data_IF_791574576916
#
_entry.id   IF_791574576916
#
_cell.length_a   1.000
_cell.length_b   1.000
_cell.length_c   1.000
_cell.angle_alpha   90.00
_cell.angle_beta   90.00
_cell.angle_gamma   90.00
#
_symmetry.space_group_name_H-M   'P 1'
#
loop_
_entity.id
_entity.type
_entity.pdbx_description
1 polymer ?
#
# COMPACT_ATOMS: atom_id res chain seq x y z
N UNK A 1 -0.28 2.41 -7.53
CA UNK A 1 -1.42 2.34 -6.94
C UNK A 1 -2.37 2.67 -8.18
N UNK A 2 -3.40 2.27 -8.30
CA UNK A 2 -4.61 2.28 -9.61
C UNK A 2 -5.90 3.28 -8.81
N UNK A 3 -6.61 3.91 -10.15
CA UNK A 3 -7.93 4.83 -10.09
C UNK A 3 -8.93 3.79 -10.34
N UNK A 4 -9.49 3.78 -9.28
CA UNK A 4 -10.89 2.94 -9.87
C UNK A 4 -11.98 3.65 -9.31
N UNK A 5 -13.35 3.23 -9.62
CA UNK A 5 -14.56 3.76 -9.20
C UNK A 5 -15.05 2.72 -7.85
N UNK A 6 -15.58 3.70 -6.75
CA UNK A 6 -16.20 3.23 -5.44
C UNK A 6 -17.44 2.34 -5.78
N UNK A 7 -17.60 1.07 -5.59
CA UNK A 7 -19.00 0.46 -5.78
C UNK A 7 -20.31 1.11 -4.77
N UNK A 8 -19.98 1.54 -3.48
CA UNK A 8 -20.38 2.61 -2.77
C UNK A 8 -20.78 3.87 -2.94
N UNK A 9 -19.68 4.63 -3.29
CA UNK A 9 -20.27 6.13 -3.49
C UNK A 9 -20.22 6.40 -4.90
N UNK A 10 -20.06 5.43 -5.51
CA UNK A 10 -19.34 5.80 -6.93
C UNK A 10 -18.44 6.75 -7.49
N UNK A 11 -17.77 6.97 -6.45
CA UNK A 11 -16.84 8.41 -6.80
C UNK A 11 -15.50 7.82 -6.91
N UNK A 12 -14.71 8.13 -7.78
CA UNK A 12 -12.84 7.64 -7.96
C UNK A 12 -12.47 7.97 -6.84
N UNK A 13 -11.51 6.89 -6.52
CA UNK A 13 -10.69 6.77 -5.86
C UNK A 13 -8.92 5.96 -6.12
N UNK A 14 -8.15 5.99 -5.35
CA UNK A 14 -7.03 5.36 -5.73
C UNK A 14 -7.06 4.18 -4.68
N UNK A 15 -6.56 3.18 -5.36
CA UNK A 15 -5.93 2.22 -4.39
C UNK A 15 -4.18 1.61 -4.40
N UNK A 16 -4.11 1.13 -3.43
CA UNK A 16 -2.75 1.03 -3.40
C UNK A 16 -2.41 -0.34 -3.87
N UNK A 17 -1.29 -1.13 -4.93
CA UNK A 17 -1.46 -2.56 -5.64
C UNK A 17 -0.31 -2.69 -5.00
N UNK A 18 1.05 -2.30 -4.75
CA UNK A 18 2.03 -2.55 -4.40
C UNK A 18 3.15 -1.87 -3.85
N UNK A 19 3.62 -2.58 -2.95
CA UNK A 19 4.90 -1.29 -1.93
C UNK A 19 6.19 -1.77 -2.41
N UNK A 20 6.91 -1.17 -2.85
CA UNK A 20 8.03 -1.08 -3.11
C UNK A 20 9.47 -0.54 -2.19
N UNK A 21 10.19 -0.89 -2.11
CA UNK A 21 11.46 -0.71 -1.05
C UNK A 21 12.40 -0.85 -1.41
N UNK A 22 13.04 0.72 -1.73
CA UNK A 22 14.85 0.67 -2.30
C UNK A 22 15.42 1.20 -0.98
N UNK A 23 17.20 0.67 -1.66
CA UNK A 23 18.24 1.32 -0.92
C UNK A 23 19.02 1.97 -1.76
N UNK A 24 19.85 2.88 -1.07
CA UNK A 24 20.78 3.12 -2.19
C UNK A 24 21.88 2.39 -2.27
N UNK A 25 21.98 2.36 -3.66
CA UNK A 25 23.53 1.52 -3.61
C UNK A 25 24.45 2.77 -4.89
N UNK A 26 25.23 3.30 -4.03
CA UNK A 26 26.21 4.70 -4.30
C UNK A 26 24.72 5.10 -4.75
N UNK A 27 24.81 6.37 -5.93
CA UNK A 27 24.13 6.89 -6.27
C UNK A 27 22.65 6.95 -7.07
N UNK A 28 22.49 5.72 -7.11
CA UNK A 28 21.09 5.28 -7.48
C UNK A 28 20.08 4.10 -6.55
N UNK A 29 19.03 4.09 -6.54
CA UNK A 29 18.12 3.42 -5.66
C UNK A 29 17.89 2.24 -6.53
N UNK A 30 18.32 1.26 -5.29
CA UNK A 30 17.96 -0.84 -6.32
C UNK A 30 17.05 -0.97 -5.11
N UNK A 31 15.76 -1.30 -5.80
CA UNK A 31 15.12 -2.35 -5.34
C UNK A 31 15.32 -3.38 -4.93
N UNK A 32 14.85 -3.46 -3.44
CA UNK A 32 15.32 -5.03 -2.75
C UNK A 32 13.69 -5.67 -2.38
N UNK A 33 12.47 -4.83 -2.14
CA UNK A 33 11.42 -6.00 -1.70
C UNK A 33 10.32 -5.32 -2.48
N UNK A 34 9.18 -6.17 -2.46
CA UNK A 34 8.00 -5.63 -3.61
C UNK A 34 7.27 -6.41 -1.88
N UNK A 35 6.06 -5.85 -1.61
CA UNK A 35 5.02 -6.26 -0.63
C UNK A 35 3.74 -5.65 -1.25
N UNK A 36 2.72 -6.98 -0.63
CA UNK A 36 1.01 -6.52 -0.82
C UNK A 36 1.25 -5.88 0.39
N UNK A 37 -0.25 -4.85 0.42
CA UNK A 37 -1.00 -3.91 1.48
C UNK A 37 -1.23 -5.20 2.82
N UNK A 38 -1.77 -6.53 2.34
CA UNK A 38 -1.53 -7.25 3.67
C UNK A 38 -0.48 -7.80 4.19
N UNK A 39 0.43 -7.67 3.50
CA UNK A 39 1.67 -7.79 4.52
C UNK A 39 2.58 -6.57 5.59
N UNK A 40 1.87 -5.47 5.28
CA UNK A 40 2.45 -4.41 5.48
C UNK A 40 2.09 -4.27 6.76
N UNK A 41 3.91 -3.85 7.70
CA UNK A 41 3.80 -3.64 9.09
C UNK A 41 2.97 -2.32 9.33
N UNK A 42 2.71 -2.36 11.01
CA UNK A 42 1.73 -1.29 11.49
C UNK A 42 3.08 0.11 11.48
N UNK A 43 4.38 0.23 11.41
CA UNK A 43 4.70 1.21 11.02
C UNK A 43 4.30 1.96 9.88
N UNK A 44 5.10 1.05 9.14
CA UNK A 44 4.59 1.40 7.52
C UNK A 44 3.07 1.94 7.41
N UNK A 45 2.04 0.92 7.68
CA UNK A 45 0.60 1.32 7.35
C UNK A 45 0.45 2.73 8.21
N UNK A 46 0.94 2.80 9.67
CA UNK A 46 0.88 4.80 10.07
C UNK A 46 1.63 5.35 8.80
N UNK A 47 2.81 5.26 8.44
CA UNK A 47 2.71 6.18 7.17
C UNK A 47 2.19 6.37 6.32
N UNK A 48 1.74 4.97 5.70
CA UNK A 48 0.48 5.43 4.44
C UNK A 48 -0.58 6.06 5.08
N UNK A 49 -1.17 6.10 6.33
CA UNK A 49 -2.60 6.41 6.87
C UNK A 49 -2.37 8.22 7.21
N UNK A 50 -1.18 8.56 7.26
CA UNK A 50 -0.79 9.95 7.51
C UNK A 50 -2.15 10.51 6.45
N UNK A 51 -2.09 12.42 7.39
CA UNK A 51 -3.15 12.94 6.30
C UNK A 51 -3.04 13.75 5.16
N UNK A 52 -1.49 14.04 4.85
CA UNK A 52 -0.80 14.37 3.59
C UNK A 52 -0.88 13.03 2.96
N UNK A 53 -0.68 11.83 2.99
CA UNK A 53 -0.31 11.03 1.81
C UNK A 53 -1.71 10.40 1.67
N UNK A 54 -3.14 10.60 2.16
CA UNK A 54 -3.83 10.03 1.53
C UNK A 54 -4.69 11.60 0.99
N UNK A 55 -4.50 12.52 1.11
CA UNK A 55 -5.00 14.03 0.38
C UNK A 55 -4.22 14.28 -0.86
N UNK A 56 -2.74 13.77 -0.57
CA UNK A 56 -1.79 13.76 -1.98
C UNK A 56 -2.34 13.09 -2.99
N UNK A 57 -2.52 11.37 -2.41
CA UNK A 57 -2.60 10.42 -3.52
C UNK A 57 -4.31 9.57 -3.64
N UNK A 58 -5.46 10.41 -3.15
CA UNK A 58 -6.71 10.27 -2.93
C UNK A 58 -6.59 8.49 -2.69
N UNK A 59 -6.29 7.96 -1.87
CA UNK A 59 -6.68 6.79 -1.59
C UNK A 59 -7.55 6.59 -0.47
N UNK A 60 -8.06 5.65 0.25
CA UNK A 60 -8.59 5.73 1.89
C UNK A 60 -7.73 5.57 2.62
N UNK A 61 -7.97 4.73 3.85
CA UNK A 61 -7.32 4.51 4.70
C UNK A 61 -7.20 3.25 4.68
N UNK A 62 -5.70 2.77 5.27
CA UNK A 62 -5.43 1.12 4.70
C UNK A 62 -5.60 0.58 6.56
N UNK A 63 -6.38 -0.55 6.87
CA UNK A 63 -7.18 -0.97 7.89
C UNK A 63 -7.10 -2.33 7.88
N UNK A 64 -7.31 -3.53 9.03
CA UNK A 64 -7.77 -3.94 9.27
C UNK A 64 -9.37 -4.45 9.11
N UNK A 65 -9.91 -4.89 7.94
CA UNK A 65 -11.41 -5.33 7.71
C UNK A 65 -11.40 -6.62 7.74
N UNK A 66 -12.43 -7.32 8.59
CA UNK A 66 -12.71 -8.60 8.19
C UNK A 66 -13.51 -9.06 6.90
N UNK A 67 -12.70 -9.78 6.25
CA UNK A 67 -13.65 -10.30 5.05
C UNK A 67 -14.90 -11.84 5.52
N UNK A 68 -16.07 -11.61 5.32
CA UNK A 68 -16.83 -12.58 5.27
C UNK A 68 -16.46 -13.87 4.38
N UNK A 69 -16.05 -14.11 3.27
CA UNK A 69 -15.00 -14.39 2.34
C UNK A 69 -13.85 -15.34 2.93
N UNK A 70 -13.03 -14.46 3.49
CA UNK A 70 -11.84 -15.29 4.26
C UNK A 70 -11.59 -16.09 5.45
N UNK A 71 -12.85 -15.36 6.37
CA UNK A 71 -13.16 -16.03 7.58
C UNK A 71 -12.25 -15.27 8.25
N UNK A 72 -11.96 -14.08 8.23
CA UNK A 72 -10.45 -13.34 8.70
C UNK A 72 -10.34 -11.85 8.35
N UNK A 73 -9.66 -11.23 9.40
CA UNK A 73 -9.11 -9.72 9.13
C UNK A 73 -8.14 -9.48 8.48
N UNK A 74 -8.03 -8.97 7.30
CA UNK A 74 -7.00 -8.35 6.68
C UNK A 74 -6.55 -6.81 6.53
N UNK A 75 -5.13 -6.33 6.39
CA UNK A 75 -4.94 -5.20 5.86
C UNK A 75 -5.64 -4.39 4.79
N UNK A 76 -6.65 -3.95 4.34
CA UNK A 76 -7.42 -2.93 2.71
C UNK A 76 -7.14 -1.93 2.26
N UNK A 77 -7.49 -1.85 1.15
CA UNK A 77 -7.91 -0.49 0.63
C UNK A 77 -8.81 0.18 1.11
N UNK A 78 -9.00 1.39 1.28
CA UNK A 78 -10.32 1.82 1.56
C UNK A 78 -10.88 2.74 0.68
N UNK A 79 -11.73 3.39 0.72
CA UNK A 79 -12.10 4.48 -0.46
C UNK A 79 -11.97 5.83 0.12
N UNK A 80 -11.41 6.66 -0.26
CA UNK A 80 -11.39 8.05 0.45
C UNK A 80 -11.88 9.05 0.39
N UNK A 81 -13.19 8.89 -0.30
CA UNK A 81 -14.35 9.33 -0.18
C UNK A 81 -15.89 8.89 0.89
N UNK A 82 -15.46 7.21 0.99
CA UNK A 82 -16.50 7.06 2.31
C UNK A 82 -16.14 5.73 2.67
N UNK A 83 -14.80 5.42 2.75
CA UNK A 83 -13.89 4.47 3.15
C UNK A 83 -14.45 3.05 3.51
N UNK A 84 -15.15 2.70 2.38
CA UNK A 84 -15.94 1.58 1.51
C UNK A 84 -14.59 0.72 1.46
N UNK A 85 -14.24 -0.41 1.77
CA UNK A 85 -13.75 -1.46 1.44
C UNK A 85 -13.29 -1.46 -0.10
N UNK A 86 -12.27 -1.67 -0.61
CA UNK A 86 -11.59 -1.99 -1.56
C UNK A 86 -11.29 -2.99 -1.98
N UNK A 87 -11.65 -4.00 -1.70
CA UNK A 87 -11.40 -5.65 -1.91
C UNK A 87 -10.41 -5.76 -2.70
N UNK A 88 -9.41 -6.82 -2.59
CA UNK A 88 -8.25 -7.54 -3.56
C UNK A 88 -9.06 -8.08 -4.87
N UNK A 89 -10.62 -8.36 -4.67
CA UNK A 89 -11.03 -8.76 -6.24
C UNK A 89 -10.57 -7.28 -7.32
N UNK A 90 -10.86 -6.29 -6.97
CA UNK A 90 -10.00 -5.11 -8.11
C UNK A 90 -8.79 -5.00 -8.49
N UNK A 91 -7.86 -5.29 -7.50
CA UNK A 91 -6.46 -5.14 -7.51
C UNK A 91 -5.91 -6.58 -8.95
N UNK A 92 -6.34 -7.37 -9.00
CA UNK A 92 -6.14 -8.58 -9.88
C UNK A 92 -6.53 -8.32 -11.10
N UNK A 93 -8.15 -8.03 -11.26
CA UNK A 93 -8.77 -7.88 -12.43
C UNK A 93 -8.40 -6.50 -12.95
N UNK A 94 -8.16 -5.22 -12.61
CA UNK A 94 -8.48 -3.94 -12.78
C UNK A 94 -6.44 -3.53 -12.93
N UNK A 95 -6.00 -4.28 -12.85
CA UNK A 95 -4.82 -3.61 -12.83
C UNK A 95 -4.20 -3.69 -14.36
N UNK A 96 -4.11 -2.01 -14.78
CA UNK A 96 -3.77 -1.99 -16.18
C UNK A 96 -2.09 -1.19 -15.68
N UNK A 97 -1.33 -1.80 -16.31
CA UNK A 97 0.04 -1.45 -16.31
C UNK A 97 0.32 -0.24 -16.71
N UNK A 98 -0.39 0.40 -17.46
CA UNK A 98 -0.18 1.74 -18.21
C UNK A 98 -0.60 2.49 -18.19
N UNK A 99 -1.64 2.41 -17.12
CA UNK A 99 -2.24 3.73 -16.03
C UNK A 99 -2.03 3.60 -14.69
N UNK A 100 -0.91 3.19 -14.16
CA UNK A 100 -0.76 2.83 -12.59
C UNK A 100 0.16 4.08 -12.35
N UNK A 101 -0.49 4.82 -10.84
CA UNK A 101 0.14 5.98 -10.38
C UNK A 101 1.14 5.67 -9.27
N UNK A 102 2.26 6.30 -9.49
CA UNK A 102 3.63 5.85 -8.86
C UNK A 102 4.21 7.27 -7.61
N UNK A 103 3.78 6.79 -6.44
CA UNK A 103 4.09 8.04 -5.74
C UNK A 103 5.61 8.45 -5.85
N UNK A 104 5.97 9.44 -5.11
CA UNK A 104 7.11 10.11 -4.59
C UNK A 104 7.89 8.84 -3.94
N UNK A 105 9.04 8.77 -3.85
CA UNK A 105 9.89 8.00 -2.70
C UNK A 105 9.51 8.33 -1.33
N UNK A 106 9.00 7.74 -0.44
CA UNK A 106 8.93 7.78 1.27
C UNK A 106 10.00 7.24 1.85
N UNK A 107 10.91 8.39 2.42
CA UNK A 107 11.74 7.97 3.19
C UNK A 107 11.41 7.24 4.59
N UNK A 108 11.85 6.01 4.72
CA UNK A 108 11.05 5.19 6.02
C UNK A 108 12.44 4.46 6.90
N UNK A 109 12.67 4.44 7.95
CA UNK A 109 13.59 3.65 9.04
C UNK A 109 12.98 2.30 8.69
N UNK A 110 14.09 1.40 8.62
CA UNK A 110 13.77 0.27 8.28
C UNK A 110 13.99 -0.36 9.41
N UNK A 111 13.53 -0.74 10.86
CA UNK A 111 14.08 -0.80 12.34
C UNK A 111 14.95 -2.34 12.09
N UNK A 112 16.27 -2.03 12.60
CA UNK A 112 17.03 -2.75 12.42
C UNK A 112 16.92 -4.21 13.47
N UNK A 113 15.93 -4.01 14.18
CA UNK A 113 15.85 -4.69 15.51
C UNK A 113 14.16 -5.23 15.09
N UNK A 114 13.31 -5.02 14.45
CA UNK A 114 12.55 -5.75 14.27
C UNK A 114 12.76 -6.01 12.28
N UNK A 115 12.91 -8.14 12.55
CA UNK A 115 13.22 -8.12 11.34
C UNK A 115 11.92 -7.74 10.27
N UNK A 116 12.46 -7.19 8.95
CA UNK A 116 11.44 -6.68 7.88
C UNK A 116 11.18 -8.06 7.14
N UNK A 117 9.89 -8.60 7.62
CA UNK A 117 9.32 -9.36 7.46
C UNK A 117 9.83 -10.97 7.58
N UNK A 118 11.21 -10.99 7.99
CA UNK A 118 11.92 -12.38 8.16
C UNK A 118 13.49 -12.36 7.05
N UNK A 119 13.52 -10.85 6.56
CA UNK A 119 14.37 -10.95 5.53
C UNK A 119 15.70 -9.81 6.21
N UNK A 120 16.96 -10.14 6.08
CA UNK A 120 18.03 -9.44 6.49
C UNK A 120 18.50 -9.21 5.13
N UNK A 121 18.23 -7.33 4.81
CA UNK A 121 19.38 -6.58 4.22
C UNK A 121 20.39 -5.99 4.71
N UNK A 122 21.34 -6.78 4.68
CA UNK A 122 22.67 -6.61 5.35
C UNK A 122 23.48 -5.55 4.14
N UNK A 123 23.92 -4.23 4.45
CA UNK A 123 24.48 -3.24 3.16
C UNK A 123 25.52 -3.39 3.88
N UNK A 124 26.86 -4.06 3.06
CA UNK A 124 28.33 -3.38 3.45
C UNK A 124 28.75 -2.08 2.93
#
# INVERSE_FOLDING_TARGET
>A
MNTIQCWKCKQTTNTIMEINYFIHHGEKLTKIYRLDIEDLSQPHTEVLNSPELLQKYQYGFIIKRFSKIRGEAYLSNGCFHCDALQGAFFSYHERDTQNMIYSESIEVKLDHETEIDGLWYYLK
#
